data_IF_579711303503
#
_entry.id   IF_579711303503
#
_cell.length_a   1.000
_cell.length_b   1.000
_cell.length_c   1.000
_cell.angle_alpha   90.00
_cell.angle_beta   90.00
_cell.angle_gamma   90.00
#
_symmetry.space_group_name_H-M   'P 1'
#
loop_
_entity.id
_entity.type
_entity.pdbx_description
1 polymer ?
#
# COMPACT_ATOMS: atom_id res chain seq x y z
N UNK A 1 -28.72 29.77 8.97
CA UNK A 1 -28.28 28.72 9.92
C UNK A 1 -27.68 27.96 9.20
N UNK A 2 -28.27 26.68 8.42
CA UNK A 2 -27.72 25.76 7.73
C UNK A 2 -26.20 25.41 6.90
N UNK A 3 -25.55 26.64 7.55
CA UNK A 3 -23.77 26.35 7.55
C UNK A 3 -23.21 26.67 9.01
N UNK A 4 -23.99 26.68 9.68
CA UNK A 4 -23.62 26.25 10.97
C UNK A 4 -23.16 24.89 11.34
N UNK A 5 -22.10 24.90 12.60
CA UNK A 5 -21.77 23.41 12.95
C UNK A 5 -22.79 23.56 14.54
N UNK A 6 -24.02 22.80 14.58
CA UNK A 6 -24.57 23.35 16.08
C UNK A 6 -24.15 22.78 16.78
N UNK A 7 -23.64 21.90 16.99
CA UNK A 7 -23.32 20.63 17.93
C UNK A 7 -21.83 20.89 18.20
N UNK A 8 -21.27 21.02 17.38
CA UNK A 8 -19.60 21.75 17.73
C UNK A 8 -18.76 20.38 16.71
N UNK A 9 -19.04 18.94 16.33
CA UNK A 9 -18.59 18.32 15.74
C UNK A 9 -17.69 17.88 14.62
N UNK A 10 -17.63 19.71 13.82
CA UNK A 10 -16.95 19.64 12.49
C UNK A 10 -17.63 19.26 11.58
N UNK A 11 -18.98 19.03 11.37
CA UNK A 11 -19.90 18.59 10.19
C UNK A 11 -20.86 20.06 9.74
N UNK A 12 -21.02 20.79 9.28
CA UNK A 12 -21.90 21.33 9.30
C UNK A 12 -23.39 21.07 9.28
N UNK A 13 -24.33 21.55 9.50
CA UNK A 13 -25.70 21.40 9.96
C UNK A 13 -26.68 20.99 8.57
N UNK A 14 -25.96 21.81 6.88
CA UNK A 14 -26.36 21.10 5.71
C UNK A 14 -26.07 20.21 5.45
N UNK A 15 -25.17 19.89 5.87
CA UNK A 15 -24.04 18.42 5.47
C UNK A 15 -24.91 17.53 6.16
N UNK A 16 -24.83 17.34 7.16
CA UNK A 16 -25.49 16.76 8.24
C UNK A 16 -27.25 15.83 7.84
N UNK A 17 -27.66 17.16 7.65
CA UNK A 17 -29.25 17.02 7.48
C UNK A 17 -29.26 16.27 6.21
N UNK A 18 -28.38 16.53 4.90
CA UNK A 18 -27.79 15.77 3.36
C UNK A 18 -27.75 14.57 3.71
N UNK A 19 -27.05 14.28 4.60
CA UNK A 19 -26.31 12.92 4.90
C UNK A 19 -27.08 11.64 5.46
N UNK A 20 -27.91 12.50 6.47
CA UNK A 20 -28.88 11.98 7.34
C UNK A 20 -28.83 11.46 9.08
N UNK A 21 -27.33 12.57 9.40
CA UNK A 21 -27.03 12.34 10.66
C UNK A 21 -27.57 13.40 11.13
N UNK A 22 -27.42 13.87 12.85
CA UNK A 22 -28.10 15.17 13.37
C UNK A 22 -27.74 16.10 13.93
N UNK A 23 -28.28 17.12 13.59
CA UNK A 23 -27.31 18.66 13.70
C UNK A 23 -26.72 18.70 14.98
N UNK A 24 -27.75 18.27 15.78
CA UNK A 24 -27.80 18.37 17.26
C UNK A 24 -26.69 17.23 18.40
N UNK A 25 -26.53 16.49 17.70
CA UNK A 25 -25.74 15.57 18.07
C UNK A 25 -24.35 14.83 17.90
N UNK A 26 -23.21 15.56 18.71
CA UNK A 26 -21.81 15.59 18.54
C UNK A 26 -21.31 14.07 18.54
N UNK A 27 -22.26 13.49 19.10
CA UNK A 27 -21.77 11.68 19.11
C UNK A 27 -21.80 11.02 17.58
N UNK A 28 -22.92 11.62 16.65
CA UNK A 28 -22.64 10.78 15.61
C UNK A 28 -20.99 11.03 14.17
N UNK A 29 -20.95 12.40 14.67
CA UNK A 29 -19.59 13.15 14.38
C UNK A 29 -18.18 11.53 14.16
N UNK A 30 -18.31 11.55 15.34
CA UNK A 30 -17.36 10.21 16.26
C UNK A 30 -18.16 8.71 15.53
N UNK A 31 -19.05 8.31 15.13
CA UNK A 31 -19.19 7.17 14.39
C UNK A 31 -18.90 7.05 13.06
N UNK A 32 -18.65 5.88 13.16
CA UNK A 32 -17.90 5.20 11.43
C UNK A 32 -19.35 4.34 10.69
N UNK A 33 -19.80 5.38 10.02
CA UNK A 33 -20.96 4.68 9.95
C UNK A 33 -20.45 3.13 8.52
N UNK A 34 -19.87 3.34 7.75
CA UNK A 34 -19.28 2.13 7.10
C UNK A 34 -18.50 1.37 7.36
N UNK A 35 -17.61 1.48 8.69
CA UNK A 35 -17.20 0.46 9.32
C UNK A 35 -15.79 0.24 9.10
N UNK A 36 -14.70 1.25 8.11
CA UNK A 36 -13.66 1.74 7.62
C UNK A 36 -12.62 1.77 8.86
N UNK A 37 -13.06 2.01 10.26
CA UNK A 37 -12.60 2.91 11.01
C UNK A 37 -12.17 4.37 10.94
N UNK A 38 -12.47 5.30 10.21
CA UNK A 38 -12.23 6.58 10.09
C UNK A 38 -13.98 7.25 10.51
N UNK A 39 -13.88 8.00 11.58
CA UNK A 39 -15.63 8.23 11.82
C UNK A 39 -15.88 9.45 10.47
N UNK A 40 -17.45 9.61 10.76
CA UNK A 40 -17.71 10.24 10.12
C UNK A 40 -17.28 11.80 9.67
N UNK A 41 -16.67 12.14 11.31
CA UNK A 41 -16.24 13.84 10.60
C UNK A 41 -14.99 13.84 9.90
N UNK A 42 -14.00 12.95 10.66
CA UNK A 42 -12.65 12.54 9.56
C UNK A 42 -12.77 12.36 7.77
N UNK A 43 -13.68 11.31 7.74
CA UNK A 43 -14.35 11.42 6.13
C UNK A 43 -14.69 12.53 5.49
N UNK A 44 -15.74 13.44 6.47
CA UNK A 44 -16.28 14.79 5.62
C UNK A 44 -15.49 15.61 5.63
N UNK A 45 -14.20 15.60 6.48
CA UNK A 45 -13.13 16.60 6.60
C UNK A 45 -12.01 16.36 5.14
N UNK A 46 -11.88 14.98 5.11
CA UNK A 46 -11.04 14.31 3.80
C UNK A 46 -12.19 14.54 2.13
N UNK A 47 -13.66 15.27 2.29
CA UNK A 47 -14.29 14.99 1.19
C UNK A 47 -14.70 12.67 0.72
N UNK A 48 -14.85 12.12 1.80
CA UNK A 48 -14.48 10.81 1.70
C UNK A 48 -16.47 10.87 1.97
N UNK A 49 -16.39 9.65 1.22
CA UNK A 49 -17.81 8.92 1.39
C UNK A 49 -18.29 7.94 2.71
N UNK A 50 -19.03 8.96 3.61
CA UNK A 50 -19.50 8.37 4.73
C UNK A 50 -19.91 7.04 4.70
N UNK A 51 -20.38 6.55 3.50
CA UNK A 51 -21.24 5.11 3.38
C UNK A 51 -20.61 4.44 2.79
N UNK A 52 -19.23 4.33 2.83
CA UNK A 52 -18.72 3.86 1.43
C UNK A 52 -17.02 3.34 2.15
N UNK A 53 -16.22 2.38 2.72
CA UNK A 53 -15.52 1.68 3.13
C UNK A 53 -14.29 2.50 1.84
N UNK A 54 -15.03 2.30 0.51
CA UNK A 54 -13.94 2.67 -0.52
C UNK A 54 -14.48 3.74 -1.43
N UNK A 55 -14.15 4.81 -0.82
CA UNK A 55 -14.75 6.07 -1.70
C UNK A 55 -14.69 6.23 -3.54
N UNK A 56 -13.78 5.71 -3.68
CA UNK A 56 -13.42 5.70 -5.31
C UNK A 56 -13.65 4.53 -6.25
N UNK A 57 -14.08 3.81 -5.46
CA UNK A 57 -14.24 2.29 -6.14
C UNK A 57 -13.24 1.38 -6.39
N UNK A 58 -12.25 1.49 -5.90
CA UNK A 58 -11.13 0.71 -6.79
C UNK A 58 -10.11 -0.63 -5.89
N UNK A 59 -11.01 -1.06 -5.18
CA UNK A 59 -11.06 -2.01 -4.31
C UNK A 59 -9.82 -1.77 -3.41
N UNK A 60 -9.35 -0.72 -3.05
CA UNK A 60 -8.82 -0.37 -1.53
C UNK A 60 -9.66 0.76 -0.81
N UNK A 61 -9.29 0.38 0.57
CA UNK A 61 -10.11 0.88 1.73
C UNK A 61 -9.29 2.07 1.96
N UNK A 62 -10.45 3.19 2.15
CA UNK A 62 -10.21 4.70 2.49
C UNK A 62 -9.11 5.08 3.50
N UNK A 63 -9.31 3.65 4.83
CA UNK A 63 -8.20 4.05 5.60
C UNK A 63 -7.12 3.66 5.32
N UNK A 64 -6.50 2.63 3.96
CA UNK A 64 -5.43 1.71 4.29
C UNK A 64 -5.05 2.60 3.44
N UNK A 65 -5.67 3.30 2.30
CA UNK A 65 -4.86 4.55 1.31
C UNK A 65 -4.54 5.37 1.71
N UNK A 66 -5.08 5.91 2.77
CA UNK A 66 -4.74 7.25 3.92
C UNK A 66 -3.47 7.09 4.41
N UNK A 67 -3.58 5.74 5.41
CA UNK A 67 -2.47 5.11 6.35
C UNK A 67 -0.90 5.10 5.21
N UNK A 68 -1.30 4.47 3.67
CA UNK A 68 -0.37 4.40 3.05
C UNK A 68 0.10 5.35 1.80
N UNK A 69 -0.47 6.62 2.31
CA UNK A 69 -0.13 7.68 1.54
C UNK A 69 -0.68 7.75 -0.20
N UNK A 70 -1.71 7.38 -0.40
CA UNK A 70 -2.42 6.88 -1.71
C UNK A 70 -3.20 8.26 -1.60
N UNK A 71 -4.21 8.16 -1.94
CA UNK A 71 -5.40 9.09 -2.42
C UNK A 71 -6.79 8.88 -3.04
N UNK A 72 -7.90 8.53 -1.77
CA UNK A 72 -8.72 7.39 -1.60
C UNK A 72 -9.90 8.06 -2.64
N UNK A 73 -9.78 8.87 -3.38
CA UNK A 73 -10.69 9.70 -4.21
C UNK A 73 -10.04 9.61 -5.73
N UNK A 74 -9.39 9.03 -5.91
CA UNK A 74 -8.70 8.55 -7.16
C UNK A 74 -8.24 6.96 -7.03
N UNK A 75 -9.10 6.55 -8.49
CA UNK A 75 -8.44 5.07 -8.70
C UNK A 75 -7.35 5.01 -9.08
N UNK A 76 -6.34 4.79 -8.09
CA UNK A 76 -4.86 4.31 -8.42
C UNK A 76 -4.32 2.60 -8.22
N UNK A 77 -5.35 2.13 -8.47
CA UNK A 77 -5.23 0.66 -7.64
C UNK A 77 -4.10 -0.04 -8.75
N UNK A 78 -4.03 0.72 -10.21
CA UNK A 78 -3.15 0.00 -11.06
C UNK A 78 -1.53 0.90 -11.29
N UNK A 79 -1.59 1.57 -10.32
CA UNK A 79 0.23 2.67 -10.48
C UNK A 79 0.62 1.76 -9.21
N UNK A 80 2.06 2.03 -9.96
CA UNK A 80 3.06 1.26 -8.51
C UNK A 80 3.54 2.51 -8.11
N UNK A 81 2.92 3.15 -6.75
CA UNK A 81 3.73 4.20 -6.28
C UNK A 81 4.95 4.11 -5.90
N UNK A 82 6.19 3.04 -5.72
CA UNK A 82 7.36 3.27 -5.32
C UNK A 82 7.88 2.27 -6.54
N UNK A 83 7.87 2.21 -7.59
CA UNK A 83 8.30 2.09 -9.10
C UNK A 83 8.84 0.04 -9.00
N UNK A 84 8.75 -0.97 -7.70
CA UNK A 84 9.29 -2.11 -7.90
C UNK A 84 8.38 -3.24 -8.99
N UNK A 85 7.35 -2.96 -9.47
CA UNK A 85 6.89 -3.64 -10.36
C UNK A 85 5.55 -4.20 -10.05
N UNK A 86 5.24 -3.84 -8.47
CA UNK A 86 3.95 -4.46 -7.42
C UNK A 86 3.11 -3.22 -7.78
N UNK A 87 1.43 -3.74 -8.40
CA UNK A 87 0.65 -2.57 -8.22
C UNK A 87 -0.10 -2.01 -6.96
N UNK A 88 -0.57 -0.57 -6.51
CA UNK A 88 -1.08 -0.57 -5.07
C UNK A 88 -1.80 -1.33 -4.61
N UNK A 89 -2.95 -1.97 -5.56
CA UNK A 89 -4.18 -2.84 -5.29
C UNK A 89 -3.19 -4.70 -4.72
N UNK A 90 -2.43 -5.53 -5.51
CA UNK A 90 -1.77 -6.23 -5.00
C UNK A 90 -0.96 -5.62 -3.84
N UNK A 91 -0.68 -4.73 -3.96
CA UNK A 91 0.47 -4.56 -2.05
C UNK A 91 -0.93 -4.40 -0.95
N UNK A 92 -1.90 -3.97 -1.31
CA UNK A 92 -3.30 -3.37 -0.88
C UNK A 92 -3.52 -5.14 -0.04
N UNK A 93 -3.67 -6.25 -1.04
CA UNK A 93 -3.79 -7.70 -0.89
C UNK A 93 -2.90 -8.29 -0.15
N UNK A 94 -1.75 -8.30 -0.51
CA UNK A 94 -0.40 -8.79 0.34
C UNK A 94 -0.30 -8.02 1.27
N UNK A 95 -0.60 -6.92 1.84
CA UNK A 95 -0.53 -6.38 3.01
C UNK A 95 0.77 -6.12 3.39
N UNK A 96 1.26 -5.17 1.88
CA UNK A 96 2.55 -4.80 2.11
C UNK A 96 2.42 -3.17 2.01
N UNK A 97 4.13 -2.53 2.00
CA UNK A 97 3.89 -1.06 1.79
C UNK A 97 4.27 -0.48 0.52
N UNK A 98 2.94 -0.08 -0.16
CA UNK A 98 3.16 0.47 -1.79
C UNK A 98 4.10 2.04 -1.82
N UNK A 99 4.75 2.64 -0.68
CA UNK A 99 6.22 3.00 -0.63
C UNK A 99 7.27 3.20 -0.19
N UNK A 100 7.66 1.38 -0.43
CA UNK A 100 8.84 0.64 0.16
C UNK A 100 9.06 -0.52 -0.91
N UNK A 101 9.98 -0.15 -1.83
CA UNK A 101 10.49 -1.13 -3.11
C UNK A 101 10.35 -2.84 -2.21
N UNK A 102 9.62 -3.80 -3.00
CA UNK A 102 10.19 -4.62 -2.29
C UNK A 102 11.68 -5.48 -3.02
N UNK A 103 12.36 -5.91 -1.91
CA UNK A 103 13.76 -6.10 -2.54
C UNK A 103 13.71 -7.25 -3.70
N UNK A 104 13.76 -7.35 -4.94
CA UNK A 104 14.16 -8.35 -5.78
C UNK A 104 14.48 -10.12 -5.06
N UNK A 105 13.75 -10.61 -4.76
CA UNK A 105 14.22 -12.26 -4.76
C UNK A 105 15.27 -12.67 -5.29
N UNK A 106 16.09 -11.68 -5.68
CA UNK A 106 16.89 -12.21 -7.10
C UNK A 106 17.98 -13.77 -6.50
N UNK A 107 17.12 -14.99 -6.69
CA UNK A 107 17.77 -16.52 -6.38
C UNK A 107 19.12 -15.96 -7.21
N UNK A 108 19.96 -15.26 -6.79
CA UNK A 108 21.76 -15.03 -8.15
C UNK A 108 22.47 -16.64 -7.65
N UNK A 109 22.29 -17.08 -6.72
CA UNK A 109 23.38 -17.97 -5.69
C UNK A 109 23.37 -19.19 -5.89
N UNK A 110 22.91 -19.68 -7.07
CA UNK A 110 22.85 -21.50 -7.40
C UNK A 110 24.13 -21.72 -8.70
N UNK A 111 24.17 -20.61 -9.83
CA UNK A 111 25.15 -20.63 -10.91
C UNK A 111 26.33 -20.73 -11.00
N UNK A 112 26.79 -19.78 -10.14
CA UNK A 112 27.86 -19.52 -10.19
C UNK A 112 29.20 -19.66 -8.98
N UNK A 113 28.43 -20.34 -7.92
CA UNK A 113 29.09 -21.04 -6.81
C UNK A 113 29.90 -22.58 -8.09
N UNK A 114 29.03 -23.03 -8.27
CA UNK A 114 29.61 -24.59 -8.94
C UNK A 114 30.18 -24.10 -10.33
N UNK A 115 30.28 -22.99 -10.99
CA UNK A 115 31.01 -22.85 -12.23
C UNK A 115 32.49 -22.48 -12.10
N UNK A 116 32.73 -21.72 -10.99
CA UNK A 116 34.36 -21.15 -10.34
C UNK A 116 34.72 -22.88 -9.86
N UNK A 117 34.42 -23.22 -8.70
CA UNK A 117 34.82 -24.44 -8.96
C UNK A 117 35.49 -25.24 -9.54
N UNK A 118 34.74 -25.43 -10.93
CA UNK A 118 34.96 -26.59 -11.99
C UNK A 118 35.89 -25.76 -12.77
N UNK A 119 36.41 -24.46 -13.22
CA UNK A 119 37.26 -23.95 -13.27
C UNK A 119 38.47 -23.98 -12.76
N UNK A 120 38.58 -23.78 -11.65
CA UNK A 120 39.56 -23.94 -10.10
C UNK A 120 40.09 -24.90 -10.36
N UNK A 121 39.54 -26.40 -10.47
CA UNK A 121 39.88 -27.72 -10.30
C UNK A 121 40.31 -28.05 -11.45
N UNK A 122 40.03 -27.62 -12.73
CA UNK A 122 40.62 -27.86 -14.10
C UNK A 122 41.67 -27.38 -14.63
N UNK A 123 42.17 -26.14 -14.21
CA UNK A 123 43.04 -25.49 -14.08
C UNK A 123 44.36 -25.77 -13.34
N UNK A 124 44.07 -26.57 -12.19
CA UNK A 124 44.91 -27.28 -10.84
C UNK A 124 45.25 -28.81 -11.61
N UNK A 125 44.49 -29.43 -12.38
CA UNK A 125 44.67 -30.39 -12.87
C UNK A 125 45.53 -30.30 -13.94
N UNK A 126 45.47 -29.24 -15.20
CA UNK A 126 46.10 -29.07 -16.32
C UNK A 126 47.36 -28.40 -15.52
N UNK A 127 47.90 -27.84 -14.77
CA UNK A 127 49.18 -27.52 -14.18
C UNK A 127 50.01 -28.72 -14.11
N UNK A 128 49.14 -29.59 -12.97
CA UNK A 128 49.67 -30.75 -12.40
C UNK A 128 50.28 -31.58 -13.87
N UNK A 129 48.96 -31.84 -14.51
CA UNK A 129 49.51 -32.73 -15.80
C UNK A 129 50.88 -32.20 -16.47
N UNK A 130 50.81 -31.20 -16.40
CA UNK A 130 52.18 -30.42 -17.43
C UNK A 130 53.39 -30.85 -16.80
N UNK A 131 53.77 -30.90 -15.39
CA UNK A 131 54.76 -31.03 -14.61
C UNK A 131 55.45 -32.22 -15.45
N UNK A 132 54.55 -33.72 -14.82
CA UNK A 132 55.01 -34.78 -14.94
C UNK A 132 55.69 -35.17 -16.78
N UNK A 133 55.31 -34.55 -17.54
CA UNK A 133 55.64 -34.71 -18.81
C UNK A 133 57.25 -34.06 -19.16
N UNK A 134 58.27 -33.74 -18.68
CA UNK A 134 59.11 -33.15 -18.57
C UNK A 134 60.39 -33.83 -17.62
N UNK A 135 60.31 -35.16 -16.61
CA UNK A 135 60.70 -36.02 -17.04
C UNK A 135 61.39 -37.27 -17.57
#
# INVERSE_FOLDING_TARGET
MLNSDSDGDTMPDKFEIDVGLDPNNPADGNQDADGDNLSNAQEYSRGLNLFSIDSDSDLMDDLWEVENGLDPLVDDSMLDLDGDGITNLQEYLNGTNPQIPEAMETTVIWIATPVLVIAGISAFVYVLKRRETWN
#
